data_IF_030994038102
#
_entry.id   IF_030994038102
#
_cell.length_a   1.000
_cell.length_b   1.000
_cell.length_c   1.000
_cell.angle_alpha   90.00
_cell.angle_beta   90.00
_cell.angle_gamma   90.00
#
_symmetry.space_group_name_H-M   'P 1'
#
loop_
_entity.id
_entity.type
_entity.pdbx_description
1 polymer ?
#
# COMPACT_ATOMS: atom_id res chain seq x y z
N UNK A 1 -8.82 -8.92 -11.75
CA UNK A 1 -7.69 -8.80 -11.55
C UNK A 1 -6.94 -9.35 -10.35
N UNK A 2 -5.89 -10.10 -10.86
CA UNK A 2 -4.86 -11.00 -10.03
C UNK A 2 -4.41 -10.83 -8.53
N UNK A 3 -4.12 -11.03 -7.84
CA UNK A 3 -3.70 -10.15 -6.45
C UNK A 3 -1.97 -10.01 -7.46
N UNK A 4 -1.42 -10.66 -8.26
CA UNK A 4 0.26 -10.03 -8.46
C UNK A 4 0.01 -8.33 -9.16
N UNK A 5 -1.37 -8.80 -10.35
CA UNK A 5 -1.77 -7.23 -10.91
C UNK A 5 -1.96 -6.04 -9.99
N UNK A 6 -3.12 -6.68 -8.71
CA UNK A 6 -3.71 -5.77 -7.70
C UNK A 6 -1.86 -5.52 -7.15
N UNK A 7 -1.23 -6.22 -6.49
CA UNK A 7 -0.04 -6.04 -5.94
C UNK A 7 0.89 -4.73 -7.13
N UNK A 8 0.45 -4.95 -8.44
CA UNK A 8 1.64 -4.11 -9.31
C UNK A 8 0.67 -2.87 -9.42
N UNK A 9 -0.43 -2.89 -9.09
CA UNK A 9 -1.27 -1.81 -9.42
C UNK A 9 -1.00 -0.58 -8.23
N UNK A 10 -0.73 -1.40 -7.17
CA UNK A 10 -0.91 -0.33 -5.65
C UNK A 10 0.39 0.39 -6.04
N UNK A 11 1.71 -0.56 -6.50
CA UNK A 11 2.59 0.53 -6.96
C UNK A 11 2.93 1.50 -7.56
N UNK A 12 2.11 1.10 -8.78
CA UNK A 12 2.22 2.21 -9.71
C UNK A 12 1.23 3.37 -9.53
N UNK A 13 0.19 3.47 -8.71
CA UNK A 13 -0.25 3.96 -8.03
C UNK A 13 0.25 4.91 -6.92
N UNK A 14 1.43 4.31 -6.36
CA UNK A 14 1.40 5.25 -5.38
C UNK A 14 2.83 5.72 -5.71
N UNK A 15 3.27 5.34 -6.70
CA UNK A 15 4.71 5.63 -7.71
C UNK A 15 4.31 7.64 -8.35
N UNK A 16 2.50 7.14 -8.88
CA UNK A 16 1.76 8.47 -9.21
C UNK A 16 1.83 9.42 -8.25
N UNK A 17 1.04 8.95 -7.04
CA UNK A 17 1.11 9.75 -5.49
C UNK A 17 2.45 10.86 -5.59
N UNK A 18 3.71 9.81 -5.41
CA UNK A 18 5.14 10.53 -5.51
C UNK A 18 4.90 11.76 -6.27
N UNK A 19 4.74 11.05 -7.87
CA UNK A 19 5.38 11.94 -8.86
C UNK A 19 4.83 13.40 -9.05
N UNK A 20 2.73 12.84 -8.22
CA UNK A 20 1.71 14.55 -7.74
C UNK A 20 2.72 15.23 -6.95
N UNK A 21 2.97 14.64 -6.08
CA UNK A 21 3.60 15.57 -4.72
C UNK A 21 5.29 16.37 -4.99
N UNK A 22 5.85 15.14 -5.93
CA UNK A 22 7.23 16.39 -6.43
C UNK A 22 6.98 17.51 -7.18
N UNK A 23 5.75 17.02 -8.15
CA UNK A 23 5.40 17.61 -9.23
C UNK A 23 4.26 18.92 -8.94
N UNK A 24 4.49 19.24 -7.41
CA UNK A 24 3.29 20.09 -7.04
C UNK A 24 1.49 19.94 -7.26
N UNK A 25 1.23 19.12 -7.74
CA UNK A 25 -0.15 19.10 -8.05
C UNK A 25 -1.48 19.61 -7.00
N UNK A 26 -2.21 19.77 -7.51
CA UNK A 26 -3.51 20.59 -6.60
C UNK A 26 -3.90 19.27 -5.44
N UNK A 27 -3.56 19.89 -4.64
CA UNK A 27 -4.27 19.14 -3.17
C UNK A 27 -5.51 18.42 -3.39
N UNK A 28 -6.65 18.81 -4.40
CA UNK A 28 -7.71 18.11 -4.97
C UNK A 28 -6.95 16.32 -5.79
N UNK A 29 -6.15 17.06 -6.52
CA UNK A 29 -5.21 15.42 -7.24
C UNK A 29 -4.88 14.57 -6.61
N UNK A 30 -4.12 14.93 -5.23
CA UNK A 30 -2.95 14.30 -4.44
C UNK A 30 -3.88 13.18 -3.95
N UNK A 31 -5.02 14.14 -3.21
CA UNK A 31 -6.10 13.25 -2.49
C UNK A 31 -6.96 12.27 -3.07
N UNK A 32 -6.67 12.73 -4.57
CA UNK A 32 -7.81 11.65 -5.29
C UNK A 32 -6.89 10.56 -5.63
N UNK A 33 -5.46 10.70 -6.05
CA UNK A 33 -4.77 9.44 -6.03
C UNK A 33 -4.85 8.95 -4.32
N UNK A 34 -4.59 9.65 -3.28
CA UNK A 34 -4.35 8.97 -2.09
C UNK A 34 -5.77 7.92 -2.19
N UNK A 35 -6.95 8.35 -2.44
CA UNK A 35 -8.16 7.70 -1.98
C UNK A 35 -7.60 6.40 -3.10
N UNK A 36 -7.55 6.46 -4.31
CA UNK A 36 -7.31 5.46 -5.06
C UNK A 36 -6.50 4.61 -4.04
N UNK A 37 -5.26 4.75 -4.04
CA UNK A 37 -4.26 4.04 -3.50
C UNK A 37 -4.90 3.27 -2.11
N UNK A 38 -5.67 4.11 -1.13
CA UNK A 38 -6.53 3.29 0.15
C UNK A 38 -7.47 2.38 -0.54
N UNK A 39 -8.13 2.72 -1.40
CA UNK A 39 -9.45 1.35 -1.66
C UNK A 39 -8.63 0.40 -2.65
N UNK A 40 -6.96 0.48 -3.15
CA UNK A 40 -6.20 -0.88 -3.70
C UNK A 40 -5.55 -1.90 -2.67
N UNK A 41 -5.18 -1.01 -1.92
CA UNK A 41 -4.66 -1.56 -0.31
C UNK A 41 -5.68 -2.37 0.27
N UNK A 42 -6.89 -1.44 0.66
CA UNK A 42 -8.25 -2.02 1.08
C UNK A 42 -8.56 -3.62 0.29
N UNK A 43 -8.79 -3.52 -0.98
CA UNK A 43 -9.17 -4.67 -1.88
C UNK A 43 -7.95 -5.42 -2.06
N UNK A 44 -6.60 -5.64 -1.31
CA UNK A 44 -5.55 -6.43 -1.29
C UNK A 44 -5.46 -7.24 -0.29
N UNK A 45 -5.58 -6.55 1.01
CA UNK A 45 -6.01 -6.89 2.16
C UNK A 45 -7.46 -7.87 2.27
N UNK A 46 -8.16 -7.11 1.75
CA UNK A 46 -9.37 -7.83 1.67
C UNK A 46 -9.40 -9.26 1.25
N UNK A 47 -8.57 -9.71 0.18
CA UNK A 47 -8.63 -10.93 -0.49
C UNK A 47 -7.69 -11.81 0.67
N UNK A 48 -7.05 -11.16 0.96
CA UNK A 48 -5.73 -12.15 2.08
C UNK A 48 -5.97 -12.43 3.26
N UNK A 49 -7.10 -12.12 3.64
CA UNK A 49 -8.07 -12.43 4.90
C UNK A 49 -9.23 -13.02 4.51
N UNK A 50 -9.28 -13.66 3.51
CA UNK A 50 -10.23 -14.39 3.47
C UNK A 50 -9.39 -15.85 3.24
N UNK A 51 -10.30 -16.28 4.07
CA UNK A 51 -10.28 -17.95 4.66
C UNK A 51 -9.55 -19.09 3.60
N UNK A 52 -10.04 -18.54 2.24
CA UNK A 52 -9.40 -19.02 0.97
C UNK A 52 -7.94 -18.46 0.41
N UNK A 53 -7.48 -18.12 1.01
CA UNK A 53 -6.38 -17.00 0.28
C UNK A 53 -4.93 -17.65 1.25
N UNK A 54 -4.97 -18.81 1.76
CA UNK A 54 -3.53 -18.65 2.84
C UNK A 54 -2.47 -19.20 1.49
N UNK A 55 -1.82 -18.67 1.02
CA UNK A 55 -0.30 -18.87 0.05
C UNK A 55 0.19 -17.95 -0.25
N UNK A 56 0.92 -17.98 1.04
CA UNK A 56 2.46 -17.09 0.90
C UNK A 56 2.63 -15.58 1.71
N UNK A 57 2.64 -15.15 2.56
CA UNK A 57 3.60 -13.74 3.10
C UNK A 57 4.11 -14.05 4.51
N UNK A 58 4.64 -14.44 4.62
CA UNK A 58 6.12 -14.34 5.22
C UNK A 58 6.15 -13.13 5.51
N UNK A 59 5.85 -12.04 6.25
CA UNK A 59 6.11 -10.73 6.77
C UNK A 59 6.81 -10.98 8.02
N UNK A 60 7.68 -11.38 8.10
CA UNK A 60 8.80 -11.00 9.45
C UNK A 60 9.00 -9.43 9.91
N UNK A 61 7.78 -9.05 10.64
CA UNK A 61 7.79 -7.52 11.12
C UNK A 61 8.81 -7.30 12.35
N UNK A 62 9.97 -7.15 11.43
CA UNK A 62 11.46 -6.99 12.36
C UNK A 62 11.20 -5.63 13.29
N UNK A 63 10.95 -5.94 14.33
CA UNK A 63 11.31 -5.05 15.60
C UNK A 63 12.40 -4.35 16.14
N UNK A 64 12.38 -3.37 15.57
CA UNK A 64 13.55 -2.28 15.67
C UNK A 64 13.19 -1.12 16.60
N UNK A 65 12.56 -1.70 18.13
CA UNK A 65 12.45 -0.57 19.00
C UNK A 65 13.86 -0.30 20.02
N UNK A 66 14.82 0.24 19.22
CA UNK A 66 16.13 0.78 19.66
C UNK A 66 16.27 1.04 21.35
N UNK A 67 16.51 0.75 22.78
CA UNK A 67 17.13 1.52 23.89
C UNK A 67 16.57 2.87 24.03
N UNK A 68 16.74 2.77 25.17
CA UNK A 68 17.91 3.36 26.55
C UNK A 68 16.96 4.03 27.47
N UNK A 69 17.33 3.70 28.84
CA UNK A 69 17.15 5.07 30.37
C UNK A 69 16.82 4.32 31.35
N UNK A 70 18.02 3.92 31.91
CA UNK A 70 17.85 3.97 33.32
C UNK A 70 19.25 4.34 33.98
#
# INVERSE_FOLDING_TARGET
>A
MTQIELKREIENTREDLNAAIAGRMTESRILDISRLLDGLIEEYLSRNNSPDSQENMDITYMDTGNRKGC
#
